data_IF_427571843836
#
_entry.id   IF_427571843836
#
_cell.length_a   1.000
_cell.length_b   1.000
_cell.length_c   1.000
_cell.angle_alpha   90.00
_cell.angle_beta   90.00
_cell.angle_gamma   90.00
#
_symmetry.space_group_name_H-M   'P 1'
#
loop_
_entity.id
_entity.type
_entity.pdbx_description
1 polymer ?
#
# COMPACT_ATOMS: atom_id res chain seq x y z
N UNK A 1 -28.65 -1.40 44.16
CA UNK A 1 -28.52 -0.81 44.26
C UNK A 1 -28.72 -0.47 42.05
N UNK A 2 -30.19 -0.41 41.86
CA UNK A 2 -30.49 0.00 40.98
C UNK A 2 -30.37 0.74 40.06
N UNK A 3 -29.52 0.55 38.77
CA UNK A 3 -28.32 1.09 38.37
C UNK A 3 -29.69 1.41 36.80
N UNK A 4 -29.82 2.85 36.91
CA UNK A 4 -30.91 3.55 35.91
C UNK A 4 -30.84 2.85 34.28
N UNK A 5 -32.20 2.19 33.80
CA UNK A 5 -31.69 2.11 32.62
C UNK A 5 -31.66 2.71 31.78
N UNK A 6 -31.51 4.47 31.98
CA UNK A 6 -30.74 5.44 31.65
C UNK A 6 -29.12 5.00 31.20
N UNK A 7 -28.67 4.89 32.08
CA UNK A 7 -27.33 4.46 32.53
C UNK A 7 -27.06 3.14 31.47
N UNK A 8 -27.66 2.08 32.02
CA UNK A 8 -27.22 1.12 30.86
C UNK A 8 -27.12 1.45 29.48
N UNK A 9 -28.17 2.38 28.52
CA UNK A 9 -28.27 2.43 27.40
C UNK A 9 -26.94 3.21 26.63
N UNK A 10 -26.85 4.37 27.58
CA UNK A 10 -25.56 5.50 27.27
C UNK A 10 -24.02 3.99 27.58
N UNK A 11 -24.06 3.28 28.06
CA UNK A 11 -23.03 2.86 28.26
C UNK A 11 -22.96 1.84 27.14
N UNK A 12 -24.10 1.33 26.78
CA UNK A 12 -24.62 0.42 25.34
C UNK A 12 -24.18 1.31 24.04
N UNK A 13 -24.44 2.68 23.77
CA UNK A 13 -24.28 3.33 22.46
C UNK A 13 -22.87 3.78 22.28
N UNK A 14 -22.03 3.99 23.63
CA UNK A 14 -20.15 4.00 23.74
C UNK A 14 -19.93 2.99 23.55
N UNK A 15 -20.13 1.86 24.05
CA UNK A 15 -19.75 0.19 23.47
C UNK A 15 -19.46 0.34 21.85
N UNK A 16 -20.67 0.54 20.82
CA UNK A 16 -20.60 0.72 19.66
C UNK A 16 -19.88 1.43 19.47
N UNK A 17 -19.71 2.59 19.34
CA UNK A 17 -18.82 3.78 19.07
C UNK A 17 -17.11 3.23 18.63
N UNK A 18 -16.97 2.63 19.85
CA UNK A 18 -15.48 1.80 19.81
C UNK A 18 -15.37 0.74 19.00
N UNK A 19 -16.62 0.16 18.55
CA UNK A 19 -16.49 -0.74 17.45
C UNK A 19 -16.45 -0.51 16.42
N UNK A 20 -16.74 0.02 16.05
CA UNK A 20 -16.01 0.82 14.67
C UNK A 20 -14.81 0.34 14.21
N UNK A 21 -14.55 -0.88 13.42
CA UNK A 21 -13.16 -1.14 12.63
C UNK A 21 -12.90 0.17 12.05
N UNK A 22 -11.75 0.57 12.29
CA UNK A 22 -10.54 1.35 11.95
C UNK A 22 -11.42 0.53 9.65
N UNK A 23 -11.15 1.83 9.15
CA UNK A 23 -11.72 1.27 7.92
C UNK A 23 -10.06 -0.10 7.35
N UNK A 24 -10.76 -0.71 6.76
CA UNK A 24 -9.27 -1.78 6.34
C UNK A 24 -8.35 -1.20 5.11
N UNK A 25 -8.84 0.51 4.94
CA UNK A 25 -7.88 0.59 3.58
C UNK A 25 -7.02 1.65 4.08
N UNK A 26 -5.80 1.58 3.75
CA UNK A 26 -4.70 2.36 3.38
C UNK A 26 -4.98 3.29 1.79
N UNK A 27 -5.35 4.90 2.03
CA UNK A 27 -5.24 5.75 1.37
C UNK A 27 -3.40 5.59 0.60
N UNK A 28 -3.10 4.81 -1.12
CA UNK A 28 -1.99 5.59 -1.25
C UNK A 28 -2.34 6.65 -2.37
N UNK A 29 -1.97 7.34 -2.21
CA UNK A 29 -1.66 8.48 -3.50
C UNK A 29 -3.16 8.92 -4.04
N UNK A 30 -4.16 8.62 -3.03
CA UNK A 30 -5.86 9.03 -3.37
C UNK A 30 -6.64 7.74 -4.02
N UNK A 31 -5.61 6.63 -3.39
CA UNK A 31 -6.48 5.09 -4.49
C UNK A 31 -6.61 4.50 -2.72
N UNK A 32 -7.59 3.76 -2.67
CA UNK A 32 -7.97 3.28 -1.57
C UNK A 32 -7.44 1.84 -2.08
N UNK A 33 -6.61 1.38 -0.93
CA UNK A 33 -6.07 0.02 -0.93
C UNK A 33 -6.72 -0.82 0.38
N UNK A 34 -6.92 -1.33 -0.07
CA UNK A 34 -7.81 -3.04 0.85
C UNK A 34 -6.66 -2.99 1.49
N UNK A 35 -6.47 -3.01 2.21
CA UNK A 35 -5.08 -3.60 3.34
C UNK A 35 -5.33 -5.79 3.59
N UNK A 36 -6.72 -5.74 3.20
CA UNK A 36 -5.99 -7.33 2.69
C UNK A 36 -6.50 -7.45 1.25
N UNK A 37 -5.84 -6.38 0.31
CA UNK A 37 -5.76 -6.54 -0.76
C UNK A 37 -4.89 -7.50 -1.29
N UNK A 38 -3.78 -7.40 -0.50
CA UNK A 38 -2.51 -8.47 -1.01
C UNK A 38 -2.70 -10.06 -0.32
N UNK A 39 -3.60 -10.25 -0.02
CA UNK A 39 -4.11 -11.44 0.76
C UNK A 39 -5.06 -11.94 -0.10
N UNK A 40 -5.85 -11.03 -1.16
CA UNK A 40 -6.45 -11.92 -2.05
C UNK A 40 -5.69 -12.00 -3.40
N UNK A 41 -5.23 -11.08 -3.86
CA UNK A 41 -5.03 -10.85 -5.61
C UNK A 41 -3.71 -12.04 -5.19
N UNK A 42 -3.37 -12.73 -6.92
CA UNK A 42 -2.62 -13.68 -7.05
C UNK A 42 -2.08 -12.86 -8.07
N UNK A 43 -0.60 -12.28 -7.70
CA UNK A 43 0.53 -11.90 -8.50
C UNK A 43 1.15 -13.13 -9.46
N UNK A 44 1.18 -13.07 -10.67
CA UNK A 44 2.63 -13.97 -11.20
C UNK A 44 3.37 -13.30 -10.82
N UNK A 45 4.46 -14.20 -10.86
CA UNK A 45 6.08 -13.93 -10.53
C UNK A 45 6.82 -13.08 -11.85
N UNK A 46 7.62 -12.41 -11.56
CA UNK A 46 8.26 -12.22 -13.04
C UNK A 46 9.36 -12.82 -12.69
N UNK A 47 9.75 -13.67 -14.27
CA UNK A 47 11.04 -14.00 -14.67
C UNK A 47 11.97 -13.31 -14.69
N UNK A 48 13.76 -13.79 -14.67
CA UNK A 48 14.39 -12.22 -14.66
C UNK A 48 14.30 -12.35 -16.28
N UNK A 49 14.52 -13.56 -17.09
CA UNK A 49 14.38 -13.25 -18.60
C UNK A 49 13.17 -12.50 -18.87
N UNK A 50 12.17 -12.35 -18.47
CA UNK A 50 11.50 -11.03 -19.01
C UNK A 50 11.10 -9.92 -18.91
N UNK A 51 12.45 -9.33 -17.71
CA UNK A 51 12.47 -8.02 -16.70
C UNK A 51 14.20 -7.41 -17.42
N UNK A 52 13.73 -6.40 -18.14
CA UNK A 52 15.43 -5.98 -19.04
C UNK A 52 15.54 -4.81 -17.86
N UNK A 53 15.30 -4.85 -16.41
CA UNK A 53 15.04 -3.85 -15.66
C UNK A 53 15.56 -4.46 -14.38
N UNK A 54 15.38 -4.10 -13.20
CA UNK A 54 15.15 -4.65 -12.09
C UNK A 54 13.99 -5.18 -11.41
N UNK A 55 13.29 -6.61 -10.74
CA UNK A 55 12.87 -6.82 -10.44
C UNK A 55 12.08 -6.18 -8.73
N UNK A 56 11.34 -5.72 -8.68
CA UNK A 56 11.05 -5.03 -7.10
C UNK A 56 9.77 -5.21 -6.98
N UNK A 57 9.50 -5.57 -4.99
CA UNK A 57 8.80 -5.65 -4.56
C UNK A 57 7.92 -4.60 -4.43
N UNK A 58 6.83 -4.50 -4.40
CA UNK A 58 5.66 -3.73 -3.98
C UNK A 58 5.83 -2.27 -5.19
N UNK A 59 6.33 -2.44 -6.37
CA UNK A 59 6.22 -1.22 -7.30
C UNK A 59 5.39 -1.23 -8.63
N UNK A 60 3.96 -2.06 -7.75
CA UNK A 60 3.20 -2.26 -8.78
C UNK A 60 1.71 -1.46 -8.21
N UNK A 61 0.49 -1.64 -8.83
CA UNK A 61 -0.84 -1.30 -7.94
C UNK A 61 -1.01 -1.57 -6.20
N UNK A 62 -1.43 -0.92 -6.09
CA UNK A 62 -1.06 -1.28 -4.04
C UNK A 62 0.07 -1.94 -3.65
N UNK A 63 1.07 -1.68 -4.18
CA UNK A 63 2.57 -2.77 -4.02
C UNK A 63 1.83 -4.42 -3.83
N UNK A 64 1.01 -4.64 -3.65
CA UNK A 64 1.28 -6.15 -3.61
C UNK A 64 1.98 -7.29 -4.42
N UNK A 65 2.62 -6.46 -5.75
CA UNK A 65 3.29 -7.47 -7.02
C UNK A 65 4.16 -7.02 -7.00
N UNK A 66 5.15 -7.51 -7.40
CA UNK A 66 6.50 -7.80 -8.53
C UNK A 66 6.18 -6.81 -9.35
N UNK A 67 7.17 -6.14 -9.47
CA UNK A 67 7.48 -4.83 -10.81
C UNK A 67 8.43 -5.14 -11.06
N UNK A 68 8.72 -4.99 -12.56
CA UNK A 68 9.68 -5.02 -13.21
C UNK A 68 10.09 -2.98 -13.33
N UNK A 69 11.34 -2.43 -12.95
CA UNK A 69 11.68 -1.13 -12.40
C UNK A 69 12.47 -0.54 -13.62
N UNK A 70 12.93 0.42 -14.12
CA UNK A 70 14.37 1.22 -13.81
C UNK A 70 14.27 1.76 -12.54
N UNK A 71 15.20 1.88 -11.08
CA UNK A 71 15.73 1.78 -10.40
C UNK A 71 15.49 3.79 -10.15
N UNK A 72 14.55 4.57 -9.48
CA UNK A 72 15.36 6.44 -9.38
C UNK A 72 15.13 6.03 -7.52
N UNK A 73 16.69 6.62 -7.40
CA UNK A 73 17.22 7.18 -6.49
C UNK A 73 16.34 8.33 -5.89
N UNK A 74 16.91 8.55 -4.29
CA UNK A 74 16.37 9.25 -3.28
C UNK A 74 16.49 10.56 -3.88
N UNK A 75 15.31 11.25 -3.84
CA UNK A 75 15.15 12.84 -3.89
C UNK A 75 14.97 12.87 -5.38
N UNK A 76 14.81 12.10 -6.44
CA UNK A 76 14.38 12.69 -7.60
C UNK A 76 12.92 12.10 -8.00
N UNK A 77 12.72 12.79 -9.01
CA UNK A 77 11.11 12.95 -8.98
C UNK A 77 11.02 11.14 -9.53
N UNK A 78 9.28 11.06 -9.66
CA UNK A 78 8.96 9.68 -9.87
C UNK A 78 7.16 9.91 -10.06
N UNK A 79 6.59 9.24 -10.42
CA UNK A 79 5.39 8.65 -10.73
C UNK A 79 4.39 7.63 -9.64
N UNK A 80 3.84 8.03 -8.77
CA UNK A 80 3.37 7.00 -7.85
C UNK A 80 2.47 6.27 -8.25
N UNK A 81 2.00 6.18 -9.87
CA UNK A 81 1.66 5.12 -10.83
C UNK A 81 2.06 5.01 -11.85
N UNK A 82 3.33 4.49 -12.06
CA UNK A 82 4.26 4.08 -12.83
C UNK A 82 3.65 2.82 -13.75
N UNK A 83 2.71 2.19 -13.27
CA UNK A 83 1.74 1.41 -14.26
C UNK A 83 3.10 -0.11 -13.95
N UNK A 84 2.80 -1.13 -14.90
CA UNK A 84 3.19 -2.64 -14.87
C UNK A 84 4.14 -2.55 -15.84
N UNK A 85 5.54 -2.92 -15.60
CA UNK A 85 6.67 -2.95 -16.23
C UNK A 85 7.68 -4.07 -17.14
N UNK A 86 6.62 -4.95 -17.66
CA UNK A 86 6.18 -6.14 -18.44
C UNK A 86 5.90 -5.91 -19.76
N UNK A 87 6.62 -5.18 -20.77
CA UNK A 87 7.77 -6.01 -21.05
C UNK A 87 8.71 -5.24 -20.87
N UNK A 88 8.36 -4.09 -21.02
CA UNK A 88 9.41 -2.80 -20.50
C UNK A 88 9.27 -1.77 -19.37
N UNK A 89 10.77 -1.62 -18.81
CA UNK A 89 10.67 -1.50 -17.33
C UNK A 89 10.18 -0.26 -17.22
N UNK A 90 9.23 -0.10 -16.34
CA UNK A 90 8.84 1.42 -15.79
C UNK A 90 9.85 2.19 -14.38
N UNK A 91 10.08 3.39 -14.95
CA UNK A 91 10.79 4.16 -14.01
C UNK A 91 10.10 4.41 -12.55
N UNK A 92 10.27 3.76 -11.39
CA UNK A 92 9.80 3.72 -10.16
C UNK A 92 10.91 3.84 -9.25
N UNK A 93 10.79 4.22 -7.92
CA UNK A 93 11.86 4.58 -6.62
C UNK A 93 12.62 2.64 -6.45
N UNK A 94 13.67 3.38 -6.58
CA UNK A 94 14.65 1.97 -6.18
C UNK A 94 14.22 1.36 -4.31
N UNK A 95 14.97 0.48 -4.04
CA UNK A 95 15.01 -0.51 -2.98
C UNK A 95 14.73 0.33 -1.94
N UNK A 96 13.44 0.03 -0.57
CA UNK A 96 13.41 1.30 0.84
C UNK A 96 12.68 2.56 0.75
N UNK A 97 12.91 2.78 -1.13
CA UNK A 97 12.62 3.83 -1.26
C UNK A 97 10.67 3.86 -2.08
N UNK A 98 10.13 5.13 -1.87
CA UNK A 98 8.89 5.13 -2.66
C UNK A 98 8.44 6.66 -3.01
N UNK A 99 7.42 6.47 -4.02
CA UNK A 99 7.12 7.76 -4.60
C UNK A 99 5.84 8.38 -3.55
N UNK A 100 6.39 10.00 -3.17
CA UNK A 100 5.67 10.82 -2.32
C UNK A 100 4.59 11.27 -3.08
N UNK A 101 3.50 11.09 -2.70
CA UNK A 101 1.95 11.53 -3.81
C UNK A 101 1.76 12.84 -3.80
N UNK A 102 2.40 13.68 -2.92
CA UNK A 102 2.75 15.11 -2.90
C UNK A 102 3.53 15.50 -3.73
N UNK A 103 4.56 15.53 -3.28
CA UNK A 103 5.85 15.98 -3.74
C UNK A 103 6.68 15.09 -5.19
N UNK A 104 6.20 14.30 -5.30
CA UNK A 104 6.39 13.40 -6.61
C UNK A 104 7.85 13.16 -6.44
N UNK A 105 8.31 12.47 -5.45
CA UNK A 105 10.18 11.97 -5.04
C UNK A 105 10.09 10.88 -4.41
N UNK A 106 10.87 10.10 -4.58
CA UNK A 106 11.21 9.15 -3.97
C UNK A 106 11.91 9.59 -2.51
N UNK A 107 11.18 8.86 -1.87
CA UNK A 107 11.47 9.13 -0.15
C UNK A 107 11.47 7.93 0.86
N UNK A 108 12.54 7.80 1.63
CA UNK A 108 12.31 6.68 2.63
C UNK A 108 10.98 6.22 2.99
N UNK A 109 11.01 4.94 2.59
CA UNK A 109 9.57 4.06 2.94
C UNK A 109 9.52 3.63 3.95
N UNK A 110 8.76 3.79 4.62
CA UNK A 110 8.54 3.07 6.16
C UNK A 110 7.85 1.93 6.21
N UNK A 111 7.18 1.49 5.23
CA UNK A 111 6.37 0.37 4.96
C UNK A 111 6.19 -0.31 3.71
N UNK A 112 7.70 -0.13 3.04
CA UNK A 112 7.75 -0.73 1.43
C UNK A 112 6.94 -2.15 1.01
N UNK A 113 6.73 -3.13 2.28
CA UNK A 113 6.26 -4.43 2.07
C UNK A 113 4.93 -4.32 2.39
N UNK A 114 4.26 -4.49 2.58
CA UNK A 114 2.80 -5.16 3.31
C UNK A 114 2.99 -6.78 3.75
N UNK A 115 2.77 -6.43 5.14
CA UNK A 115 3.42 -7.72 5.40
C UNK A 115 2.18 -9.22 4.88
N UNK A 116 2.95 -9.93 3.75
CA UNK A 116 2.25 -11.12 3.41
C UNK A 116 2.44 -11.63 5.07
N UNK A 117 0.91 -11.52 5.13
CA UNK A 117 0.98 -12.40 6.88
C UNK A 117 0.57 -13.95 6.33
#
# INVERSE_FOLDING_TARGET
MDVPFKVLLIMAIAAMALASRPSSYARHCGRDCDLDLCKRIRCRGIEEAECKGKIRQGGGFCRCCQNCIIPIPKGLPCNPDPGYGIPEPVAYCDEGLTCDCRTKRCVPCGQCEYPLQ
#
